data_IF_470881939148
#
_entry.id   IF_470881939148
#
_cell.length_a   1.000
_cell.length_b   1.000
_cell.length_c   1.000
_cell.angle_alpha   90.00
_cell.angle_beta   90.00
_cell.angle_gamma   90.00
#
_symmetry.space_group_name_H-M   'P 1'
#
loop_
_entity.id
_entity.type
_entity.pdbx_description
1 polymer ?
#
# COMPACT_ATOMS: atom_id res chain seq x y z
N UNK A 1 6.43 -8.90 -6.72
CA UNK A 1 6.95 -7.75 -7.18
C UNK A 1 8.32 -8.11 -7.43
N UNK A 2 9.33 -9.08 -8.25
CA UNK A 2 10.18 -9.42 -8.75
C UNK A 2 11.31 -9.04 -7.79
N UNK A 3 11.31 -8.49 -6.51
CA UNK A 3 12.23 -8.90 -5.70
C UNK A 3 13.37 -10.31 -5.75
N UNK A 4 14.91 -9.83 -5.90
CA UNK A 4 15.80 -11.32 -5.87
C UNK A 4 16.82 -10.76 -5.29
N UNK A 5 17.70 -12.24 -4.86
CA UNK A 5 18.80 -11.59 -4.50
C UNK A 5 19.95 -10.68 -4.29
N UNK A 6 19.80 -10.75 -5.58
CA UNK A 6 20.85 -9.75 -5.86
C UNK A 6 20.13 -8.21 -5.52
N UNK A 7 19.58 -7.39 -5.40
CA UNK A 7 18.85 -6.43 -4.88
C UNK A 7 19.36 -6.05 -3.45
N UNK A 8 19.08 -4.45 -3.40
CA UNK A 8 19.58 -4.00 -2.22
C UNK A 8 18.72 -3.18 -1.80
N UNK A 9 17.55 -3.86 -0.58
CA UNK A 9 16.49 -3.16 -0.01
C UNK A 9 16.76 -1.86 1.05
N UNK A 10 16.00 -0.68 0.72
CA UNK A 10 16.00 0.43 1.58
C UNK A 10 14.50 -0.04 2.07
N UNK A 11 14.48 -0.06 3.44
CA UNK A 11 13.06 0.11 3.86
C UNK A 11 13.17 1.77 4.78
N UNK A 12 11.90 2.68 4.18
CA UNK A 12 11.80 3.47 4.93
C UNK A 12 10.44 3.40 6.30
N UNK A 13 10.25 2.17 6.16
CA UNK A 13 8.87 1.93 7.91
C UNK A 13 9.57 1.89 8.58
N UNK A 14 9.13 2.67 9.96
CA UNK A 14 9.34 2.89 10.88
C UNK A 14 9.77 0.99 11.98
N UNK A 15 10.74 1.04 12.66
CA UNK A 15 11.12 -0.01 13.24
C UNK A 15 10.81 -0.28 14.24
N UNK A 16 9.50 0.24 15.42
CA UNK A 16 9.44 0.46 16.07
C UNK A 16 7.57 0.02 16.73
N UNK A 17 6.71 0.29 17.07
CA UNK A 17 5.50 0.04 17.30
C UNK A 17 4.92 -0.36 16.09
N UNK A 18 5.34 -0.86 14.76
CA UNK A 18 4.72 -0.68 13.52
C UNK A 18 5.37 -1.70 13.01
N UNK A 19 4.41 -3.16 12.53
CA UNK A 19 4.69 -4.38 11.67
C UNK A 19 5.59 -4.51 10.65
N UNK A 20 4.78 -3.50 9.68
CA UNK A 20 5.23 -2.95 8.25
C UNK A 20 6.56 -3.33 8.31
N UNK A 21 7.56 -2.53 8.84
CA UNK A 21 8.98 -2.58 8.88
C UNK A 21 9.76 -3.77 9.21
N UNK A 22 9.42 -4.86 9.94
CA UNK A 22 9.92 -6.29 10.60
C UNK A 22 8.97 -7.23 9.32
N UNK A 23 7.75 -7.06 9.18
CA UNK A 23 7.67 -8.05 8.43
C UNK A 23 7.71 -8.57 7.18
N UNK A 24 8.63 -6.99 6.50
CA UNK A 24 9.11 -6.81 5.01
C UNK A 24 10.67 -6.95 5.07
N UNK A 25 11.25 -6.68 6.46
CA UNK A 25 12.57 -6.88 6.58
C UNK A 25 12.62 -8.71 6.52
N UNK A 26 12.25 -9.17 7.17
CA UNK A 26 11.82 -10.58 7.31
C UNK A 26 12.04 -11.50 5.59
N UNK A 27 10.95 -10.69 5.10
CA UNK A 27 10.43 -11.28 3.97
C UNK A 27 11.83 -11.11 2.84
N UNK A 28 12.32 -9.95 3.07
CA UNK A 28 13.50 -9.56 2.19
C UNK A 28 15.12 -10.31 2.33
N UNK A 29 14.83 -11.03 3.84
CA UNK A 29 16.13 -11.75 4.11
C UNK A 29 15.55 -12.71 3.28
N UNK A 30 14.54 -13.34 3.60
CA UNK A 30 14.22 -15.14 2.95
C UNK A 30 14.40 -14.71 1.52
N UNK A 31 14.06 -14.08 0.78
CA UNK A 31 14.61 -14.11 -0.83
C UNK A 31 16.07 -14.01 -0.82
N UNK A 32 16.88 -13.65 0.41
CA UNK A 32 18.41 -13.09 0.00
C UNK A 32 18.98 -12.07 -0.28
N UNK A 33 18.14 -10.78 -0.08
CA UNK A 33 18.10 -9.79 -0.78
C UNK A 33 18.99 -8.72 0.53
N UNK A 34 20.16 -7.72 0.02
CA UNK A 34 20.29 -7.10 1.67
C UNK A 34 19.25 -6.11 2.03
N UNK A 35 19.52 -5.45 2.87
CA UNK A 35 18.59 -4.75 3.08
C UNK A 35 19.49 -3.35 4.49
N UNK A 36 18.57 -2.62 3.86
CA UNK A 36 19.30 -1.00 4.20
C UNK A 36 17.99 -0.90 5.24
N UNK A 37 17.93 -1.07 6.77
CA UNK A 37 17.09 -1.10 7.60
C UNK A 37 16.78 0.47 8.20
N UNK A 38 16.57 1.60 7.48
CA UNK A 38 16.86 2.89 7.05
C UNK A 38 15.90 3.44 8.65
N UNK A 39 14.72 2.84 8.87
CA UNK A 39 13.43 3.27 9.37
C UNK A 39 12.70 4.60 9.23
N UNK A 40 11.83 5.31 9.54
CA UNK A 40 11.46 5.95 9.75
C UNK A 40 12.32 7.81 9.72
N UNK A 41 12.12 8.79 9.41
CA UNK A 41 12.41 10.07 9.26
C UNK A 41 14.26 10.23 9.19
N UNK A 42 14.32 11.53 9.27
CA UNK A 42 15.72 11.78 8.70
C UNK A 42 16.30 11.74 7.46
N UNK A 43 15.03 12.29 6.00
CA UNK A 43 14.98 11.97 4.57
C UNK A 43 16.27 11.87 3.82
N UNK A 44 17.02 13.02 4.43
CA UNK A 44 18.31 13.87 3.60
C UNK A 44 19.40 12.24 3.97
N UNK A 45 19.29 11.82 5.30
CA UNK A 45 20.04 10.64 5.46
C UNK A 45 19.67 9.14 4.45
N UNK A 46 18.11 8.96 4.53
CA UNK A 46 17.57 8.15 3.89
C UNK A 46 18.58 8.02 2.32
N UNK A 47 18.23 9.59 1.76
CA UNK A 47 18.98 10.01 0.43
C UNK A 47 20.48 9.28 -0.01
N UNK A 48 20.90 10.05 1.49
CA UNK A 48 22.67 9.49 1.19
C UNK A 48 22.63 8.09 1.14
N UNK A 49 22.15 6.98 2.37
CA UNK A 49 22.15 5.81 2.13
C UNK A 49 21.63 5.13 0.63
N UNK A 50 20.58 5.66 0.05
CA UNK A 50 19.97 4.69 -0.80
C UNK A 50 21.65 5.06 -2.06
N UNK A 51 21.65 6.36 -2.25
CA UNK A 51 23.25 6.89 -3.07
C UNK A 51 24.28 5.86 -2.44
N UNK A 52 24.80 5.81 -1.54
CA UNK A 52 26.25 5.08 -1.01
C UNK A 52 26.22 3.78 -0.94
N UNK A 53 24.97 3.04 -1.05
CA UNK A 53 24.84 1.59 -0.80
C UNK A 53 23.88 0.80 -2.22
N UNK A 54 24.04 2.18 -2.98
CA UNK A 54 23.38 1.51 -3.74
C UNK A 54 22.00 0.74 -3.84
N UNK A 55 20.94 1.14 -3.01
CA UNK A 55 19.62 0.50 -3.00
C UNK A 55 18.98 0.62 -4.08
N UNK A 56 18.17 -0.38 -4.36
CA UNK A 56 17.72 -0.02 -5.87
C UNK A 56 16.31 -0.76 -6.12
N UNK A 57 16.08 -1.29 -4.46
CA UNK A 57 14.49 -1.13 -4.15
C UNK A 57 14.22 -0.38 -3.04
N UNK A 58 13.16 0.76 -3.08
CA UNK A 58 12.81 1.06 -2.44
C UNK A 58 11.37 0.68 -1.44
N UNK A 59 11.40 0.51 0.01
CA UNK A 59 9.94 0.18 0.40
C UNK A 59 9.26 1.40 1.71
N UNK A 60 8.36 1.57 1.34
CA UNK A 60 7.56 3.22 2.26
C UNK A 60 6.05 3.29 2.01
N UNK A 61 5.98 4.19 2.37
CA UNK A 61 4.77 4.94 1.66
C UNK A 61 4.60 5.58 0.66
N UNK A 62 3.53 5.75 -0.47
CA UNK A 62 3.79 6.58 -1.68
C UNK A 62 3.87 7.94 -1.20
N UNK A 63 3.00 8.28 -0.59
CA UNK A 63 3.25 10.08 0.26
C UNK A 63 4.62 10.25 0.48
N UNK A 64 5.39 9.63 1.22
CA UNK A 64 6.82 9.67 1.50
C UNK A 64 7.79 9.73 0.39
N UNK A 65 7.37 8.74 -0.99
CA UNK A 65 8.52 8.49 -2.05
C UNK A 65 8.31 10.17 -2.71
N UNK A 66 7.22 10.94 -3.09
CA UNK A 66 6.91 12.15 -3.56
C UNK A 66 8.15 13.16 -2.50
N UNK A 67 7.77 13.04 -0.96
CA UNK A 67 8.62 13.88 -0.37
C UNK A 67 9.96 13.57 -0.38
N UNK A 68 10.28 12.58 -0.13
CA UNK A 68 11.91 12.06 -0.94
C UNK A 68 12.28 12.67 -1.94
N UNK A 69 11.69 12.56 -3.60
CA UNK A 69 11.44 13.47 -4.21
C UNK A 69 12.04 15.29 -4.13
N UNK A 70 10.92 15.53 -3.50
CA UNK A 70 10.62 16.76 -2.98
C UNK A 70 12.56 17.31 -2.52
N UNK A 71 12.74 16.57 -1.27
CA UNK A 71 13.87 16.88 -0.11
C UNK A 71 15.24 16.84 -1.39
N UNK A 72 15.34 15.60 -2.32
CA UNK A 72 16.13 15.18 -3.15
C UNK A 72 16.13 16.70 -4.50
N UNK A 73 15.19 17.06 -4.79
CA UNK A 73 15.25 18.67 -5.69
C UNK A 73 16.22 19.87 -4.81
N UNK A 74 15.42 19.89 -3.37
CA UNK A 74 15.71 20.50 -2.44
C UNK A 74 17.72 20.73 -2.62
N UNK A 75 18.18 19.65 -2.43
CA UNK A 75 19.39 19.11 -2.28
C UNK A 75 20.20 19.39 -3.30
N UNK A 76 19.45 19.87 -4.83
CA UNK A 76 20.23 19.64 -6.07
C UNK A 76 20.43 18.38 -6.82
N UNK A 77 19.90 17.58 -6.21
CA UNK A 77 20.08 16.36 -6.56
C UNK A 77 18.94 15.96 -7.54
N UNK A 78 19.03 15.31 -8.40
CA UNK A 78 17.85 14.88 -10.05
C UNK A 78 17.11 13.69 -9.16
N UNK A 79 16.15 13.63 -8.73
CA UNK A 79 15.34 12.08 -8.21
C UNK A 79 15.53 11.36 -9.01
N UNK A 80 15.10 11.18 -10.51
CA UNK A 80 15.81 10.24 -11.24
C UNK A 80 17.23 9.41 -11.70
N UNK A 81 18.19 10.36 -10.70
CA UNK A 81 19.71 9.67 -11.03
C UNK A 81 19.69 8.85 -9.40
N UNK A 82 18.83 8.69 -8.27
CA UNK A 82 18.86 7.88 -7.34
C UNK A 82 18.66 6.14 -8.09
N UNK A 83 19.69 4.94 -7.60
CA UNK A 83 19.68 3.79 -8.32
C UNK A 83 18.18 3.13 -7.85
N UNK A 84 17.15 3.64 -7.60
CA UNK A 84 16.01 3.04 -7.40
C UNK A 84 15.59 2.18 -8.70
N UNK A 85 15.05 0.84 -8.68
CA UNK A 85 14.71 0.18 -10.13
C UNK A 85 12.74 0.08 -9.74
N UNK A 86 12.56 -0.31 -8.32
CA UNK A 86 11.78 -0.93 -8.04
C UNK A 86 11.11 -0.05 -6.72
N UNK A 87 9.61 -0.39 -6.25
CA UNK A 87 9.37 0.47 -5.26
C UNK A 87 8.40 -0.70 -4.50
N UNK A 88 7.81 -0.30 -3.34
CA UNK A 88 7.06 -1.72 -2.77
C UNK A 88 5.96 -0.64 -1.59
N UNK A 89 4.90 -0.22 -2.32
CA UNK A 89 4.28 0.80 -1.24
C UNK A 89 3.01 0.47 -0.89
N UNK A 90 2.87 0.70 0.51
CA UNK A 90 1.73 0.51 0.92
C UNK A 90 1.39 1.33 2.48
N UNK A 91 0.50 0.72 3.58
CA UNK A 91 0.55 1.31 4.59
C UNK A 91 -0.79 2.68 4.77
N UNK A 92 -0.96 2.69 3.48
CA UNK A 92 -1.71 4.07 2.86
C UNK A 92 -2.48 3.66 1.41
N UNK A 93 -3.90 4.01 1.47
CA UNK A 93 -4.40 3.72 0.09
C UNK A 93 -3.86 4.91 -0.76
N UNK A 94 -3.20 5.05 -2.34
CA UNK A 94 -3.04 5.64 -3.15
C UNK A 94 -3.60 5.48 -4.65
N UNK A 95 -3.83 6.62 -5.52
CA UNK A 95 -4.45 6.24 -6.81
C UNK A 95 -2.86 5.87 -7.98
N UNK A 96 -3.84 5.50 -9.38
CA UNK A 96 -3.69 5.19 -10.35
C UNK A 96 -2.37 7.03 -10.73
N UNK A 97 -3.39 7.70 -10.55
CA UNK A 97 -2.45 9.34 -10.96
C UNK A 97 -1.08 9.41 -10.26
N UNK A 98 -1.20 9.07 -8.45
CA UNK A 98 -0.56 9.39 -7.86
C UNK A 98 0.92 7.81 -8.04
N UNK A 99 0.77 6.79 -8.94
CA UNK A 99 1.33 6.30 -9.21
C UNK A 99 2.48 7.11 -10.37
N UNK A 100 1.42 7.01 -11.28
CA UNK A 100 2.24 7.18 -12.53
C UNK A 100 3.08 8.75 -12.11
N UNK A 101 2.80 9.58 -11.07
CA UNK A 101 3.62 10.55 -10.57
C UNK A 101 4.98 10.45 -10.22
N UNK A 102 4.88 8.75 -9.04
CA UNK A 102 5.86 8.49 -8.27
C UNK A 102 6.68 8.10 -9.40
N UNK A 103 6.55 7.35 -9.91
CA UNK A 103 7.30 6.93 -11.58
C UNK A 103 8.01 7.62 -12.36
N UNK A 104 7.07 8.81 -12.92
CA UNK A 104 7.76 9.98 -13.37
C UNK A 104 9.10 10.38 -12.52
N UNK A 105 8.54 10.72 -11.59
CA UNK A 105 9.97 11.75 -10.59
C UNK A 105 10.71 10.76 -10.13
N UNK A 106 10.92 9.57 -9.93
CA UNK A 106 11.91 8.45 -9.34
C UNK A 106 12.05 7.47 -10.23
N UNK A 107 11.50 7.78 -11.52
CA UNK A 107 12.48 6.84 -12.47
C UNK A 107 12.60 5.22 -12.25
N UNK A 108 11.12 5.08 -11.45
CA UNK A 108 11.41 3.81 -10.81
C UNK A 108 9.75 3.31 -11.08
N UNK A 109 9.32 1.62 -10.93
CA UNK A 109 8.45 0.84 -11.40
C UNK A 109 7.68 0.54 -9.83
N UNK A 110 6.77 0.94 -9.37
CA UNK A 110 6.30 1.09 -8.05
C UNK A 110 5.11 -0.02 -8.55
N UNK A 111 5.06 -0.97 -7.13
CA UNK A 111 3.86 -1.87 -6.72
C UNK A 111 3.35 -1.87 -5.62
N UNK A 112 1.57 -2.05 -5.52
CA UNK A 112 1.58 -2.09 -4.15
C UNK A 112 1.12 -2.85 -3.06
N UNK A 113 0.99 -3.10 -2.22
CA UNK A 113 1.26 -4.31 -0.98
C UNK A 113 0.61 -3.81 0.10
N UNK A 114 -1.20 -4.81 0.16
CA UNK A 114 -1.89 -4.61 1.08
C UNK A 114 -1.43 -5.53 2.63
N UNK A 115 -1.54 -4.97 3.57
CA UNK A 115 -1.92 -5.61 4.90
C UNK A 115 -2.16 -5.07 6.03
N UNK A 116 -2.20 -5.55 6.93
CA UNK A 116 -3.16 -4.95 8.10
C UNK A 116 -1.88 -5.75 9.60
N UNK A 117 -1.75 -5.01 10.55
CA UNK A 117 -1.21 -5.24 11.86
C UNK A 117 -1.98 -6.16 12.51
N UNK A 118 -3.09 -6.57 12.36
CA UNK A 118 -4.45 -6.85 12.84
C UNK A 118 -4.20 -8.75 12.62
N UNK A 119 -3.73 -9.29 11.58
CA UNK A 119 -4.12 -10.31 11.04
C UNK A 119 -2.16 -11.03 11.15
N UNK A 120 -1.97 -10.19 10.48
CA UNK A 120 0.28 -10.56 10.87
C UNK A 120 1.02 -9.21 10.08
N UNK A 121 0.34 -8.35 9.60
CA UNK A 121 1.36 -7.22 9.09
C UNK A 121 1.17 -6.88 7.33
N UNK A 122 2.86 -6.91 7.38
CA UNK A 122 2.17 -6.04 5.38
C UNK A 122 2.56 -7.72 4.99
N UNK A 123 2.14 -7.55 3.67
CA UNK A 123 2.14 -8.68 2.63
C UNK A 123 0.88 -9.91 2.72
N UNK A 124 -0.66 -9.31 3.21
CA UNK A 124 -1.36 -10.16 3.13
C UNK A 124 -1.76 -10.24 1.21
N UNK A 125 -1.55 -9.12 0.73
CA UNK A 125 -1.55 -9.51 -0.75
C UNK A 125 -0.42 -7.87 -1.55
N UNK A 126 -0.15 -8.42 -2.50
CA UNK A 126 0.63 -7.52 -3.20
C UNK A 126 0.73 -7.79 -5.37
N UNK A 127 1.19 -6.76 -5.74
CA UNK A 127 1.20 -6.73 -7.15
C UNK A 127 1.97 -7.75 -7.53
N UNK A 128 1.89 -8.15 -8.96
CA UNK A 128 3.08 -8.80 -9.75
C UNK A 128 3.43 -7.25 -10.83
N UNK A 129 4.11 -7.95 -11.63
CA UNK A 129 4.80 -7.25 -12.78
C UNK A 129 3.33 -6.78 -14.07
N UNK A 130 2.61 -7.71 -13.72
CA UNK A 130 1.30 -7.51 -14.74
C UNK A 130 0.41 -6.45 -13.97
N UNK A 131 0.63 -5.91 -12.87
CA UNK A 131 -0.37 -4.81 -12.20
C UNK A 131 -1.53 -5.11 -12.31
N UNK A 132 -2.01 -6.29 -12.34
CA UNK A 132 -3.94 -6.31 -12.57
C UNK A 132 -4.41 -7.19 -11.12
N UNK A 133 -4.24 -6.03 -10.60
CA UNK A 133 -4.40 -7.31 -9.22
C UNK A 133 -3.61 -7.17 -8.24
N UNK A 134 -3.90 -7.46 -7.04
CA UNK A 134 -3.12 -8.09 -5.41
C UNK A 134 -3.18 -9.18 -5.83
N UNK A 135 -2.19 -9.91 -5.81
CA UNK A 135 -2.06 -11.12 -5.41
C UNK A 135 -2.68 -11.60 -3.97
N UNK A 136 -3.34 -12.44 -3.49
CA UNK A 136 -3.53 -12.93 -2.09
C UNK A 136 -2.46 -14.15 -1.27
N UNK A 137 -1.86 -13.50 -0.44
CA UNK A 137 -1.04 -14.93 -0.01
C UNK A 137 -2.32 -15.80 0.47
N UNK A 138 -2.40 -17.06 -0.43
CA UNK A 138 -3.80 -18.03 -0.22
C UNK A 138 -3.52 -19.44 1.04
N UNK A 139 -2.26 -19.23 1.58
CA UNK A 139 -1.42 -20.24 1.92
C UNK A 139 -1.27 -19.78 3.75
N UNK A 140 -1.99 -18.44 3.46
CA UNK A 140 -1.86 -18.00 5.01
C UNK A 140 -2.65 -16.94 5.27
N UNK A 141 -3.93 -17.22 4.35
CA UNK A 141 -5.08 -16.01 4.26
C UNK A 141 -6.13 -16.70 3.44
N UNK A 142 -7.50 -16.96 4.01
CA UNK A 142 -9.08 -17.43 3.44
C UNK A 142 -9.32 -15.65 3.23
N UNK A 143 -9.34 -14.87 2.37
CA UNK A 143 -9.90 -13.80 2.36
C UNK A 143 -11.48 -14.24 1.57
N UNK A 144 -12.51 -13.34 2.23
CA UNK A 144 -13.90 -13.18 1.94
C UNK A 144 -14.25 -11.32 1.70
N UNK A 145 -14.96 -11.45 0.73
CA UNK A 145 -15.74 -10.09 0.21
C UNK A 145 -17.12 -10.04 0.41
N UNK A 146 -17.65 -9.24 1.21
CA UNK A 146 -19.02 -9.50 1.61
C UNK A 146 -19.63 -7.66 2.05
N UNK A 147 -20.88 -7.64 1.63
CA UNK A 147 -21.80 -6.74 1.51
C UNK A 147 -21.77 -6.63 3.40
N UNK A 148 -21.21 -5.41 3.38
CA UNK A 148 -21.32 -4.89 4.76
C UNK A 148 -22.05 -4.82 5.83
N UNK A 149 -23.44 -4.72 5.06
CA UNK A 149 -24.66 -4.17 5.96
C UNK A 149 -25.24 -5.95 5.74
N UNK A 150 -25.38 -6.44 5.04
CA UNK A 150 -25.95 -7.79 4.87
C UNK A 150 -24.96 -8.59 5.78
N UNK A 151 -23.92 -8.98 5.30
CA UNK A 151 -22.67 -9.88 5.84
C UNK A 151 -22.71 -10.63 4.66
N UNK A 152 -23.84 -11.21 3.27
CA UNK A 152 -23.57 -12.01 2.39
C UNK A 152 -22.45 -11.85 1.51
N UNK A 153 -22.15 -12.83 1.20
CA UNK A 153 -20.77 -12.55 -0.10
C UNK A 153 -21.41 -11.68 -1.14
N UNK A 154 -20.63 -10.86 -1.90
CA UNK A 154 -20.84 -10.36 -2.76
C UNK A 154 -19.97 -11.02 -4.48
N UNK A 155 -20.76 -10.62 -5.58
CA UNK A 155 -20.33 -11.29 -6.79
C UNK A 155 -19.28 -11.32 -6.98
N UNK A 156 -18.39 -11.74 -7.48
CA UNK A 156 -16.91 -11.65 -8.02
C UNK A 156 -16.85 -10.46 -8.84
N UNK A 157 -15.83 -9.05 -8.88
CA UNK A 157 -15.50 -8.25 -8.90
C UNK A 157 -16.59 -6.86 -8.46
N UNK A 158 -17.49 -7.34 -7.38
CA UNK A 158 -18.38 -6.03 -7.35
C UNK A 158 -17.49 -5.80 -5.92
N UNK A 159 -17.49 -4.83 -5.26
CA UNK A 159 -17.36 -4.22 -4.23
C UNK A 159 -17.82 -4.71 -3.17
N UNK A 160 -16.86 -5.30 -1.70
CA UNK A 160 -17.75 -5.44 -0.32
C UNK A 160 -16.38 -4.99 0.96
N UNK A 161 -16.69 -4.99 1.62
CA UNK A 161 -15.87 -5.32 2.97
C UNK A 161 -14.99 -6.90 2.63
N UNK A 162 -13.85 -6.46 3.00
CA UNK A 162 -13.13 -7.83 2.76
C UNK A 162 -12.57 -7.93 4.29
N UNK A 163 -12.91 -9.52 4.56
CA UNK A 163 -13.00 -10.04 5.72
C UNK A 163 -11.97 -11.40 5.78
N UNK A 164 -11.08 -11.57 6.92
CA UNK A 164 -9.67 -11.77 6.38
C UNK A 164 -9.90 -13.25 7.88
N UNK A 165 -9.38 -14.17 7.58
CA UNK A 165 -9.00 -15.11 8.44
C UNK A 165 -7.52 -15.49 8.14
N UNK A 166 -6.55 -15.15 9.07
CA UNK A 166 -5.03 -15.78 9.39
C UNK A 166 -5.20 -17.49 9.47
N UNK A 167 -4.74 -17.94 8.80
CA UNK A 167 -4.57 -19.42 8.49
C UNK A 167 -3.44 -19.83 9.76
N UNK A 168 -1.93 -18.85 9.70
CA UNK A 168 -0.72 -19.03 10.53
C UNK A 168 -0.13 -17.98 11.30
N UNK A 169 -1.16 -17.32 11.98
CA UNK A 169 -1.34 -16.78 13.16
C UNK A 169 -1.54 -17.58 14.51
N UNK A 170 -0.31 -17.96 14.91
CA UNK A 170 -1.03 -18.67 16.39
C UNK A 170 -1.56 -17.93 17.41
N UNK A 171 -1.10 -16.84 17.87
CA UNK A 171 -0.64 -16.19 19.09
C UNK A 171 -2.29 -15.10 18.66
N UNK A 172 -3.05 -14.79 18.82
CA UNK A 172 -4.44 -13.89 18.62
C UNK A 172 -4.74 -14.40 17.43
N UNK A 173 -5.64 -15.62 16.89
CA UNK A 173 -5.80 -16.10 15.60
C UNK A 173 -7.13 -15.65 15.46
N UNK A 174 -6.83 -14.84 14.10
CA UNK A 174 -7.78 -13.69 13.62
C UNK A 174 -9.34 -14.61 12.71
N UNK A 175 -9.85 -14.88 13.42
CA UNK A 175 -11.08 -15.82 12.14
C UNK A 175 -12.09 -14.63 11.78
N UNK A 176 -12.09 -14.67 10.48
CA UNK A 176 -13.22 -13.31 10.17
C UNK A 176 -13.42 -12.18 10.37
N UNK A 177 -12.18 -11.80 10.25
CA UNK A 177 -12.18 -10.48 10.68
C UNK A 177 -12.31 -9.67 9.77
N UNK A 178 -13.16 -8.92 10.38
CA UNK A 178 -14.10 -7.30 9.25
C UNK A 178 -13.07 -6.44 9.03
N UNK A 179 -12.12 -6.23 8.38
CA UNK A 179 -10.76 -4.80 7.88
C UNK A 179 -12.01 -3.82 8.10
N UNK A 180 -12.79 -3.50 7.76
CA UNK A 180 -13.53 -2.45 7.14
C UNK A 180 -13.37 -1.91 5.67
N UNK A 181 -12.00 -2.04 5.32
CA UNK A 181 -11.67 -2.14 3.84
C UNK A 181 -12.47 -2.20 2.75
N UNK A 182 -12.99 -1.54 2.19
CA UNK A 182 -13.99 -2.12 0.75
C UNK A 182 -12.51 -2.31 -0.56
N UNK A 183 -12.97 -3.44 -1.28
CA UNK A 183 -12.11 -3.82 -2.84
C UNK A 183 -13.22 -4.78 -2.93
N UNK A 184 -12.15 -5.53 -4.65
CA UNK A 184 -13.46 -6.42 -4.78
C UNK A 184 -12.24 -7.46 -4.87
N UNK A 185 -12.49 -9.13 -5.41
CA UNK A 185 -12.23 -10.02 -5.72
C UNK A 185 -12.21 -10.36 -7.04
N UNK A 186 -11.26 -10.91 -7.89
CA UNK A 186 -10.85 -11.11 -9.19
C UNK A 186 -10.22 -13.15 -9.09
N UNK A 187 -11.16 -13.95 -9.27
CA UNK A 187 -10.70 -15.30 -9.52
C UNK A 187 -10.33 -15.63 -10.78
N UNK A 188 -9.98 -14.68 -12.16
CA UNK A 188 -9.60 -14.64 -13.61
C UNK A 188 -7.90 -15.39 -13.09
N UNK A 189 -7.54 -16.05 -14.02
CA UNK A 189 -5.86 -15.86 -13.85
C UNK A 189 -5.15 -14.77 -14.33
N UNK A 190 -3.91 -14.65 -13.94
CA UNK A 190 -3.09 -13.18 -14.07
C UNK A 190 -2.23 -13.94 -15.06
N UNK A 191 -1.70 -12.62 -16.15
CA UNK A 191 -0.63 -12.96 -17.23
C UNK A 191 0.78 -13.90 -16.35
N UNK A 192 0.88 -13.38 -15.35
CA UNK A 192 2.33 -13.48 -14.60
C UNK A 192 2.14 -14.88 -13.79
N UNK A 193 1.41 -16.06 -14.69
CA UNK A 193 0.88 -17.11 -14.31
C UNK A 193 0.59 -17.36 -12.93
N UNK A 194 0.46 -16.88 -11.95
CA UNK A 194 -0.15 -17.11 -10.30
C UNK A 194 -1.52 -17.36 -10.87
N UNK A 195 -2.28 -18.31 -9.70
CA UNK A 195 -3.41 -19.17 -9.87
C UNK A 195 -4.49 -18.55 -8.79
N UNK A 196 -3.12 -17.60 -7.93
CA UNK A 196 -3.90 -17.07 -5.94
C UNK A 196 -5.18 -15.92 -6.77
N UNK A 197 -6.38 -15.47 -5.67
CA UNK A 197 -7.12 -15.13 -5.61
C UNK A 197 -6.76 -13.37 -6.10
N UNK A 198 -6.70 -12.29 -6.64
CA UNK A 198 -6.54 -11.23 -6.98
C UNK A 198 -7.53 -10.35 -6.43
N UNK A 199 -6.77 -9.04 -5.58
CA UNK A 199 -8.07 -8.31 -4.94
C UNK A 199 -7.82 -6.71 -5.84
N UNK A 200 -8.83 -6.24 -5.77
CA UNK A 200 -8.18 -4.22 -6.30
C UNK A 200 -7.28 -3.61 -5.39
N UNK A 201 -7.20 -2.49 -5.76
CA UNK A 201 -7.10 -1.82 -4.79
C UNK A 201 -8.14 -1.65 -3.62
N UNK A 202 -7.72 -1.02 -2.66
CA UNK A 202 -8.31 -0.18 -1.30
C UNK A 202 -9.47 0.87 -1.70
N UNK A 203 -10.85 0.51 -2.13
CA UNK A 203 -11.52 1.85 -2.72
C UNK A 203 -11.58 2.97 -1.85
N UNK A 204 -11.57 2.54 -0.46
CA UNK A 204 -12.09 3.49 1.15
C UNK A 204 -12.29 2.54 2.44
N UNK A 205 -12.38 2.95 3.42
CA UNK A 205 -13.30 2.26 4.27
C UNK A 205 -14.49 2.70 4.68
N UNK A 206 -15.04 1.47 5.25
CA UNK A 206 -16.77 2.07 5.62
C UNK A 206 -16.69 2.92 7.27
N UNK A 207 -15.64 2.65 7.83
CA UNK A 207 -15.51 4.14 8.46
C UNK A 207 -15.25 5.14 8.48
N UNK A 208 -14.50 5.44 6.92
CA UNK A 208 -13.75 6.85 7.04
C UNK A 208 -15.19 7.65 6.27
N UNK A 209 -16.02 6.67 5.47
CA UNK A 209 -16.76 7.76 4.61
C UNK A 209 -17.44 7.93 4.88
N UNK A 210 -17.75 9.23 4.07
CA UNK A 210 -18.50 10.23 4.23
C UNK A 210 -20.08 10.49 3.50
N UNK A 211 -21.15 10.39 4.55
CA UNK A 211 -21.98 10.63 3.70
C UNK A 211 -22.67 12.35 3.74
N UNK A 212 -22.94 12.22 2.20
CA UNK A 212 -23.40 13.72 2.12
C UNK A 212 -24.51 13.87 0.88
N UNK A 213 -25.73 14.44 1.60
CA UNK A 213 -26.65 14.25 0.92
C UNK A 213 -27.43 13.23 0.69
N UNK A 214 -26.87 12.15 1.16
CA UNK A 214 -27.42 10.67 1.20
C UNK A 214 -26.21 9.70 0.05
N UNK A 215 -25.11 10.21 -0.40
CA UNK A 215 -24.43 9.74 -1.41
C UNK A 215 -23.15 9.22 -0.17
N UNK A 216 -22.03 8.19 -0.39
CA UNK A 216 -21.47 7.83 -0.39
C UNK A 216 -20.16 8.26 -0.72
N UNK A 217 -19.32 9.34 0.04
CA UNK A 217 -18.05 9.47 -0.91
C UNK A 217 -17.06 9.03 0.19
N UNK A 218 -15.65 8.45 -0.56
CA UNK A 218 -15.02 7.78 0.29
C UNK A 218 -13.58 9.19 0.04
N UNK A 219 -12.61 9.35 1.19
CA UNK A 219 -11.35 10.37 1.25
C UNK A 219 -10.93 10.46 -0.37
N UNK A 220 -10.61 9.24 -0.87
CA UNK A 220 -9.58 8.27 -2.15
C UNK A 220 -10.40 9.05 -3.47
N UNK A 221 -11.95 9.51 -3.45
CA UNK A 221 -12.49 9.89 -4.48
C UNK A 221 -12.68 11.60 -4.57
N UNK A 222 -12.16 12.12 -3.69
CA UNK A 222 -12.16 13.33 -3.40
C UNK A 222 -10.56 13.70 -3.55
N UNK A 223 -9.61 13.22 -3.37
CA UNK A 223 -8.21 13.27 -3.98
C UNK A 223 -8.09 12.95 -5.36
N UNK A 224 -8.92 11.97 -5.70
CA UNK A 224 -8.60 11.67 -7.47
C UNK A 224 -9.36 13.22 -7.88
N UNK A 225 -10.91 13.12 -7.56
CA UNK A 225 -11.18 14.76 -8.57
C UNK A 225 -10.39 15.54 -8.21
N UNK A 226 -9.35 16.35 -7.43
CA UNK A 226 -8.49 17.10 -6.94
C UNK A 226 -7.48 16.90 -7.78
N UNK A 227 -6.76 15.49 -7.62
CA UNK A 227 -5.68 15.71 -8.61
C UNK A 227 -5.48 16.12 -10.05
N UNK A 228 -7.08 15.61 -11.03
CA UNK A 228 -7.49 16.38 -11.91
C UNK A 228 -7.55 17.52 -12.12
N UNK A 229 -7.15 18.67 -11.28
CA UNK A 229 -6.97 20.33 -11.28
C UNK A 229 -5.80 20.72 -11.29
N UNK A 230 -5.57 21.57 -12.16
CA UNK A 230 -3.90 21.79 -12.50
C UNK A 230 -3.64 22.97 -11.06
N UNK A 231 -2.19 22.35 -10.80
CA UNK A 231 -1.98 23.35 -9.11
C UNK A 231 -2.27 22.54 -8.04
N UNK A 232 -2.92 21.44 -7.97
CA UNK A 232 -3.24 20.54 -6.59
C UNK A 232 -1.97 19.84 -6.75
N UNK A 233 -1.53 18.97 -5.66
CA UNK A 233 -0.60 18.09 -5.18
C UNK A 233 -1.31 16.72 -4.65
N UNK A 234 -0.67 15.62 -4.25
CA UNK A 234 -1.79 14.27 -3.92
C UNK A 234 -1.96 14.46 -2.45
N UNK A 235 -1.63 15.27 -1.71
CA UNK A 235 -1.45 15.47 -0.20
C UNK A 235 -2.38 16.21 0.29
N UNK A 236 -3.75 16.06 0.36
CA UNK A 236 -4.74 16.63 0.72
C UNK A 236 -4.98 16.21 1.90
N UNK A 237 -5.83 17.39 3.07
CA UNK A 237 -6.19 18.01 4.28
C UNK A 237 -7.35 17.86 4.05
N UNK A 238 -8.80 16.90 3.98
CA UNK A 238 -10.13 17.23 4.09
C UNK A 238 -10.21 17.70 5.24
N UNK A 239 -10.81 19.24 6.16
CA UNK A 239 -11.41 19.26 7.51
C UNK A 239 -13.09 19.14 7.10
N UNK A 240 -13.56 18.26 7.61
CA UNK A 240 -14.89 18.42 8.15
C UNK A 240 -15.88 19.48 8.88
N UNK A 241 -16.64 20.57 8.26
CA UNK A 241 -16.87 21.41 9.45
C UNK A 241 -18.72 21.43 9.79
N UNK A 242 -18.93 20.08 9.61
CA UNK A 242 -19.79 19.59 10.24
C UNK A 242 -20.17 18.87 11.79
N UNK A 243 -20.78 19.19 12.69
CA UNK A 243 -20.65 18.48 14.19
C UNK A 243 -20.31 17.21 13.96
N UNK A 244 -19.39 17.00 14.95
CA UNK A 244 -18.68 15.51 14.71
C UNK A 244 -19.53 14.25 15.38
N UNK A 245 -19.80 13.48 14.63
CA UNK A 245 -20.44 11.93 15.62
C UNK A 245 -20.48 11.88 17.08
N UNK A 246 -19.47 11.90 17.36
CA UNK A 246 -19.01 11.81 18.97
C UNK A 246 -19.28 12.54 19.84
N UNK A 247 -20.49 14.04 19.89
CA UNK A 247 -21.24 14.41 20.99
C UNK A 247 -22.31 14.61 21.26
N UNK A 248 -22.76 13.24 21.85
CA UNK A 248 -23.38 12.71 22.57
C UNK A 248 -23.37 11.78 23.11
#
# INVERSE_FOLDING_TARGET
GGLRPEHTVHIAFGYGLFTGGFGLHYGVEKVGAAIVPASAGNTSRQIDLIRDLGANVLVGTPSYSLYLADVCQERGIDPRELPLEYAHFGGEPWTEDMRAEIERELNLAAFNNYGLSEVIGPGVSGECYARDGMHIQEDHFIVECLDPDTLEAVPEGERGELVITALTKEAMPMIRYRTRDIASLCFTPCPCGRTTIKMSRIAGRTDDMFIIRGVNVFPSQIEEALLRVEGTTPITRSRSTGPTPWTR
#
